data_IF_067295254494
#
_entry.id   IF_067295254494
#
_cell.length_a   1.000
_cell.length_b   1.000
_cell.length_c   1.000
_cell.angle_alpha   90.00
_cell.angle_beta   90.00
_cell.angle_gamma   90.00
#
_symmetry.space_group_name_H-M   'P 1'
#
loop_
_entity.id
_entity.type
_entity.pdbx_description
1 polymer ?
#
# COMPACT_ATOMS: atom_id res chain seq x y z
N UNK A 1 13.29 15.12 25.11
CA UNK A 1 13.55 14.94 23.97
C UNK A 1 11.78 14.61 23.32
N UNK A 2 10.92 14.58 22.78
CA UNK A 2 9.73 13.99 22.40
C UNK A 2 9.85 12.97 21.42
N UNK A 3 8.89 12.53 21.58
CA UNK A 3 8.86 11.21 20.73
C UNK A 3 7.40 12.10 19.34
N UNK A 4 8.69 11.64 17.96
CA UNK A 4 7.04 12.62 17.52
C UNK A 4 6.23 11.51 17.12
N UNK A 5 5.21 11.89 16.94
CA UNK A 5 3.74 10.91 16.54
C UNK A 5 2.88 11.46 15.74
N UNK A 6 2.71 11.17 14.38
CA UNK A 6 1.93 11.51 13.61
C UNK A 6 0.06 10.93 14.26
N UNK A 7 -0.96 12.44 14.06
CA UNK A 7 -2.45 11.73 14.36
C UNK A 7 -3.06 10.86 13.85
N UNK A 8 -2.27 10.19 12.60
CA UNK A 8 -3.18 9.22 12.03
C UNK A 8 -2.24 7.92 12.49
N UNK A 9 -1.39 7.70 13.01
CA UNK A 9 -1.00 6.48 13.71
C UNK A 9 -1.97 6.49 15.59
N UNK A 10 -2.47 7.80 15.99
CA UNK A 10 -3.53 7.38 17.17
C UNK A 10 -4.29 6.91 16.78
N UNK A 11 -5.11 7.42 15.53
CA UNK A 11 -6.36 7.04 14.85
C UNK A 11 -6.50 5.90 14.50
N UNK A 12 -5.14 5.50 14.45
CA UNK A 12 -5.49 4.11 13.80
C UNK A 12 -4.81 2.82 14.94
N UNK A 13 -4.60 2.89 15.64
CA UNK A 13 -4.49 2.53 17.51
C UNK A 13 -6.10 2.71 17.34
N UNK A 14 -6.26 3.82 17.59
CA UNK A 14 -7.95 3.86 18.26
C UNK A 14 -9.21 2.74 17.22
N UNK A 15 -8.57 2.90 15.79
CA UNK A 15 -9.74 2.26 15.14
C UNK A 15 -9.49 0.22 15.51
N UNK A 16 -7.98 0.24 15.29
CA UNK A 16 -7.75 -1.20 15.65
C UNK A 16 -8.29 -1.67 17.77
N UNK A 17 -8.51 -0.62 18.25
CA UNK A 17 -8.70 -1.45 19.62
C UNK A 17 -10.36 -0.92 20.25
N UNK A 18 -11.10 0.00 19.34
CA UNK A 18 -12.81 -0.14 19.31
C UNK A 18 -12.74 -0.17 18.74
N UNK A 19 -12.36 -0.75 17.31
CA UNK A 19 -13.44 -1.62 16.41
C UNK A 19 -13.58 -0.56 15.39
N UNK A 20 -14.57 -1.16 14.72
CA UNK A 20 -15.06 -0.35 13.26
C UNK A 20 -16.15 0.19 13.28
N UNK A 21 -16.70 0.49 14.71
CA UNK A 21 -17.80 1.19 15.01
C UNK A 21 -17.65 2.16 15.66
N UNK A 22 -16.62 2.51 16.16
CA UNK A 22 -16.38 3.92 17.04
C UNK A 22 -15.98 4.71 15.09
N UNK A 23 -15.96 5.57 15.03
CA UNK A 23 -14.87 6.89 13.80
C UNK A 23 -14.42 7.44 14.85
N UNK A 24 -12.76 6.77 15.35
CA UNK A 24 -11.88 8.05 15.89
C UNK A 24 -11.95 9.48 15.39
N UNK A 25 -11.97 10.46 15.76
CA UNK A 25 -11.52 11.83 15.36
C UNK A 25 -10.63 12.70 15.95
N UNK A 26 -10.02 13.38 15.93
CA UNK A 26 -9.45 14.39 16.46
C UNK A 26 -9.87 14.95 17.73
N UNK A 27 -10.95 14.83 18.17
CA UNK A 27 -12.05 15.67 18.63
C UNK A 27 -11.70 13.94 19.85
N UNK A 28 -12.31 13.10 19.40
CA UNK A 28 -12.24 12.03 19.90
C UNK A 28 -11.00 11.59 20.91
N UNK A 29 -10.12 12.19 20.26
CA UNK A 29 -8.52 11.91 20.75
C UNK A 29 -8.54 12.83 22.15
N UNK A 30 -9.12 14.07 22.41
CA UNK A 30 -9.11 14.99 23.10
C UNK A 30 -10.24 14.59 24.39
N UNK A 31 -11.21 13.83 24.13
CA UNK A 31 -12.24 12.72 25.03
C UNK A 31 -11.56 11.23 25.61
N UNK A 32 -10.65 11.12 25.31
CA UNK A 32 -10.04 9.73 25.36
C UNK A 32 -9.62 9.24 26.71
N UNK A 33 -9.76 8.57 27.50
CA UNK A 33 -10.17 8.37 28.77
C UNK A 33 -8.92 6.90 29.22
N UNK A 34 -8.55 6.81 30.04
CA UNK A 34 -7.93 5.55 30.57
C UNK A 34 -8.83 4.39 30.52
N UNK A 35 -10.15 4.78 31.65
CA UNK A 35 -10.85 3.84 31.97
C UNK A 35 -11.27 2.87 30.30
N UNK A 36 -11.76 3.83 29.26
CA UNK A 36 -12.21 3.17 28.10
C UNK A 36 -10.90 2.83 27.07
N UNK A 37 -10.07 2.92 27.16
CA UNK A 37 -9.00 2.06 26.60
C UNK A 37 -8.49 1.15 27.24
N UNK A 38 -8.87 0.99 28.62
CA UNK A 38 -8.55 -0.57 29.15
C UNK A 38 -9.78 -1.53 28.85
N UNK A 39 -10.87 -0.55 29.02
CA UNK A 39 -12.40 -1.77 28.72
C UNK A 39 -12.28 -1.86 27.09
N UNK A 40 -11.80 -1.36 26.17
CA UNK A 40 -11.86 -1.37 25.52
C UNK A 40 -10.67 -2.94 24.43
N UNK A 41 -9.35 -2.32 25.45
CA UNK A 41 -8.55 -3.77 25.11
C UNK A 41 -8.89 -5.04 25.57
N UNK A 42 -10.01 -4.96 27.06
CA UNK A 42 -9.83 -6.25 27.78
C UNK A 42 -11.65 -6.95 27.08
N UNK A 43 -12.22 -6.32 26.27
CA UNK A 43 -12.91 -6.82 25.17
C UNK A 43 -12.00 -7.51 23.60
N UNK A 44 -11.43 -6.56 23.61
CA UNK A 44 -10.54 -6.69 21.72
C UNK A 44 -9.79 -8.29 21.93
N UNK A 45 -8.80 -8.36 23.59
CA UNK A 45 -8.07 -9.06 23.67
C UNK A 45 -8.50 -10.67 23.96
N UNK A 46 -9.92 -10.81 24.39
CA UNK A 46 -10.40 -11.64 24.73
C UNK A 46 -10.91 -11.78 23.03
N UNK A 47 -11.47 -10.93 22.53
CA UNK A 47 -12.19 -11.72 20.26
C UNK A 47 -10.60 -11.93 20.17
N UNK A 48 -9.25 -11.66 20.38
CA UNK A 48 -8.07 -11.51 19.31
C UNK A 48 -7.00 -12.98 20.14
N UNK A 49 -7.70 -13.34 21.45
CA UNK A 49 -6.93 -14.38 22.03
C UNK A 49 -6.20 -15.93 20.99
N UNK A 50 -5.16 -16.30 21.18
CA UNK A 50 -4.74 -17.25 20.00
C UNK A 50 -5.50 -18.48 20.72
N UNK A 51 -6.06 -18.57 21.78
CA UNK A 51 -6.66 -19.87 22.23
C UNK A 51 -8.10 -19.55 21.83
N UNK A 52 -8.44 -18.69 21.37
CA UNK A 52 -9.62 -18.72 20.04
C UNK A 52 -9.61 -19.47 18.54
N UNK A 53 -8.45 -19.44 18.30
CA UNK A 53 -7.97 -20.09 16.97
C UNK A 53 -8.35 -21.19 16.82
N UNK A 54 -8.74 -22.29 18.05
CA UNK A 54 -9.15 -23.52 17.57
C UNK A 54 -10.94 -23.47 17.80
N UNK A 55 -11.50 -22.53 18.18
CA UNK A 55 -13.08 -22.54 17.89
C UNK A 55 -13.33 -21.64 16.71
N UNK A 56 -12.47 -20.69 16.36
CA UNK A 56 -13.03 -19.76 15.17
C UNK A 56 -12.68 -20.32 13.57
N UNK A 57 -12.21 -21.74 13.67
CA UNK A 57 -11.41 -22.57 12.42
C UNK A 57 -10.02 -21.57 12.03
N UNK A 58 -9.52 -20.62 12.44
CA UNK A 58 -8.42 -19.94 11.95
C UNK A 58 -6.94 -20.09 11.89
N UNK A 59 -6.48 -19.80 11.11
CA UNK A 59 -4.59 -19.76 11.45
C UNK A 59 -4.69 -19.47 12.92
N UNK A 60 -3.15 -19.95 13.96
CA UNK A 60 -3.27 -20.04 14.95
C UNK A 60 -2.19 -18.36 14.89
N UNK A 61 -1.37 -18.54 14.22
CA UNK A 61 -0.25 -17.48 13.76
C UNK A 61 -1.17 -16.17 13.25
N UNK A 62 -2.44 -16.27 12.65
CA UNK A 62 -3.08 -15.19 12.69
C UNK A 62 -3.41 -14.54 13.53
N UNK A 63 -4.49 -14.96 14.21
CA UNK A 63 -4.43 -14.40 15.44
C UNK A 63 -3.47 -14.03 16.86
N UNK A 64 -2.00 -14.59 16.68
CA UNK A 64 -1.07 -14.33 17.22
C UNK A 64 -0.56 -12.75 17.06
N UNK A 65 -0.71 -12.58 16.10
CA UNK A 65 -0.30 -11.50 15.23
C UNK A 65 -1.33 -10.38 15.53
N UNK A 66 -2.58 -10.87 15.27
CA UNK A 66 -3.65 -10.15 15.65
C UNK A 66 -3.48 -9.67 16.70
N UNK A 67 -3.40 -10.36 18.09
CA UNK A 67 -2.96 -10.18 19.35
C UNK A 67 -1.68 -9.36 19.55
N UNK A 68 -0.68 -9.43 18.75
CA UNK A 68 0.24 -8.68 19.41
C UNK A 68 0.09 -7.12 19.13
N UNK A 69 -0.18 -6.72 17.75
CA UNK A 69 -0.98 -6.07 17.38
C UNK A 69 -2.03 -4.89 18.28
N UNK A 70 -2.71 -5.52 18.30
CA UNK A 70 -4.10 -4.71 20.01
C UNK A 70 -3.27 -4.58 21.02
N UNK A 71 -2.06 -5.34 21.46
CA UNK A 71 -1.16 -5.04 22.41
C UNK A 71 -0.42 -3.64 22.21
N UNK A 72 0.28 -3.76 21.05
CA UNK A 72 1.11 -2.39 20.38
C UNK A 72 0.39 -1.53 20.81
N UNK A 73 -1.31 -1.41 20.30
CA UNK A 73 -2.09 -0.10 19.85
C UNK A 73 -2.38 0.10 21.17
N UNK A 74 -2.44 -0.47 22.26
CA UNK A 74 -3.03 -0.78 23.68
C UNK A 74 -1.85 0.21 24.55
N UNK A 75 -0.70 -0.08 23.97
CA UNK A 75 0.33 0.09 24.67
C UNK A 75 0.51 1.64 24.45
N UNK A 76 0.62 1.91 23.35
CA UNK A 76 0.51 3.26 22.46
C UNK A 76 -0.38 4.48 22.56
N UNK A 77 -1.35 3.86 22.87
CA UNK A 77 -2.76 4.44 23.29
C UNK A 77 -2.55 5.43 24.74
N UNK A 78 -2.61 4.06 25.89
CA UNK A 78 -2.54 4.57 27.15
C UNK A 78 -1.00 5.53 27.65
N UNK A 79 0.16 5.34 26.68
CA UNK A 79 0.94 6.82 26.76
C UNK A 79 0.98 7.78 26.85
N UNK A 80 0.19 7.86 25.23
CA UNK A 80 -0.41 9.25 24.81
C UNK A 80 -1.50 9.62 26.01
N UNK A 81 -2.77 9.27 26.60
CA UNK A 81 -3.07 9.53 27.27
C UNK A 81 -2.93 10.02 28.77
N UNK A 82 -1.38 9.31 28.97
CA UNK A 82 -0.64 9.57 30.05
C UNK A 82 0.12 10.81 30.56
N UNK A 83 0.58 10.98 29.28
CA UNK A 83 1.84 12.25 29.36
C UNK A 83 1.66 12.16 27.62
N UNK A 84 0.77 13.41 26.96
CA UNK A 84 0.47 14.19 25.84
C UNK A 84 1.70 15.19 25.37
N UNK A 85 2.01 15.46 26.60
CA UNK A 85 2.82 16.80 26.19
C UNK A 85 4.35 16.05 26.14
N UNK A 86 4.41 14.51 26.27
CA UNK A 86 5.66 13.55 25.72
C UNK A 86 5.44 13.59 24.07
N UNK A 87 4.46 14.14 23.58
CA UNK A 87 3.87 13.45 22.09
C UNK A 87 3.79 14.84 20.90
N UNK A 88 4.44 15.39 19.97
CA UNK A 88 4.64 16.11 19.30
C UNK A 88 3.19 15.61 17.81
N UNK A 89 2.34 16.05 18.21
CA UNK A 89 0.94 15.59 16.82
C UNK A 89 1.32 16.51 15.74
N UNK A 90 1.97 15.74 14.60
CA UNK A 90 2.12 16.33 13.29
C UNK A 90 0.95 15.58 12.47
N UNK A 91 0.71 17.33 12.47
CA UNK A 91 -0.81 17.01 11.53
C UNK A 91 -0.11 16.73 9.89
N UNK A 92 0.12 15.71 9.54
CA UNK A 92 0.02 14.99 7.90
C UNK A 92 -1.60 15.85 7.29
N UNK A 93 -1.20 16.66 6.78
CA UNK A 93 -2.14 17.32 6.29
C UNK A 93 -3.28 16.63 5.43
N UNK A 94 -4.47 16.34 5.99
CA UNK A 94 -5.82 15.35 5.18
C UNK A 94 -5.71 15.61 4.46
N UNK A 95 -5.75 14.80 3.06
CA UNK A 95 -5.81 14.45 1.62
C UNK A 95 -7.82 15.08 1.93
N UNK A 96 -8.62 15.78 1.24
CA UNK A 96 -9.75 16.38 0.97
C UNK A 96 -9.52 15.67 0.10
N UNK A 97 -11.24 14.69 0.21
CA UNK A 97 -11.68 13.53 -0.01
C UNK A 97 -11.97 13.85 -1.72
N UNK A 98 -11.65 13.15 -2.63
CA UNK A 98 -12.04 13.81 -3.93
C UNK A 98 -13.41 14.23 -4.12
N UNK A 99 -13.36 15.23 -4.66
CA UNK A 99 -14.92 16.12 -5.04
C UNK A 99 -15.68 15.45 -6.15
N UNK A 100 -14.78 14.94 -7.04
CA UNK A 100 -15.69 13.69 -7.66
C UNK A 100 -15.50 11.99 -7.50
N UNK A 101 -16.35 11.34 -6.98
CA UNK A 101 -16.55 10.06 -7.35
C UNK A 101 -15.59 9.66 -8.45
N UNK A 102 -14.74 8.47 -8.56
CA UNK A 102 -13.55 7.94 -9.37
C UNK A 102 -14.62 7.58 -10.84
N UNK A 103 -14.47 7.48 -11.90
CA UNK A 103 -15.31 7.19 -13.07
C UNK A 103 -14.69 5.43 -12.58
N UNK A 104 -15.69 4.82 -12.03
CA UNK A 104 -15.86 3.48 -12.14
C UNK A 104 -16.02 2.64 -13.00
N UNK A 105 -15.16 3.13 -14.22
CA UNK A 105 -15.13 1.95 -15.31
C UNK A 105 -14.22 1.01 -15.76
N UNK A 106 -13.00 1.43 -14.73
CA UNK A 106 -11.45 0.32 -15.36
C UNK A 106 -11.79 -0.76 -14.05
N UNK A 107 -11.98 -1.83 -14.35
CA UNK A 107 -12.26 -3.29 -14.15
C UNK A 107 -10.90 -3.34 -13.01
N UNK A 108 -9.83 -2.90 -12.69
CA UNK A 108 -9.24 -3.02 -11.31
C UNK A 108 -8.45 -1.13 -10.96
N UNK A 109 -8.88 -1.07 -9.67
CA UNK A 109 -8.14 0.29 -9.52
C UNK A 109 -6.76 -0.22 -8.98
N UNK A 110 -5.75 0.98 -9.07
CA UNK A 110 -4.65 0.85 -8.81
C UNK A 110 -4.16 1.03 -7.68
N UNK A 111 -3.64 -0.07 -6.83
CA UNK A 111 -3.14 0.44 -4.77
C UNK A 111 -2.82 1.79 -4.94
N UNK A 112 -2.09 2.38 -5.56
CA UNK A 112 -1.80 3.79 -5.42
C UNK A 112 -3.03 4.98 -5.23
N UNK A 113 -4.22 4.62 -6.68
CA UNK A 113 -5.38 5.20 -6.64
C UNK A 113 -6.30 4.72 -5.48
N UNK A 114 -5.78 3.59 -5.15
CA UNK A 114 -7.05 3.13 -3.93
C UNK A 114 -6.39 3.59 -2.82
N UNK A 115 -5.22 4.28 -2.64
CA UNK A 115 -4.84 4.64 -0.86
C UNK A 115 -5.54 6.06 -1.14
N UNK A 116 -5.56 6.66 -2.53
CA UNK A 116 -5.45 8.08 -3.06
C UNK A 116 -7.12 8.24 -2.45
N UNK A 117 -8.20 7.46 -3.21
CA UNK A 117 -9.28 7.68 -2.78
C UNK A 117 -9.97 7.33 -1.16
N UNK A 118 -9.24 6.23 -0.58
CA UNK A 118 -9.29 6.54 0.72
C UNK A 118 -8.83 7.46 1.67
N UNK A 119 -7.87 8.51 1.09
CA UNK A 119 -7.68 9.26 1.97
C UNK A 119 -6.20 9.19 2.66
N UNK A 120 -5.69 7.88 2.48
CA UNK A 120 -4.37 7.63 3.33
C UNK A 120 -2.90 8.46 2.34
N UNK A 121 -3.11 9.06 1.33
CA UNK A 121 -2.28 9.73 0.74
C UNK A 121 -2.76 10.94 -0.31
N UNK A 122 -2.07 11.84 -0.46
CA UNK A 122 -2.13 13.23 -1.54
C UNK A 122 -1.99 12.68 -3.11
N UNK A 123 -2.87 13.89 -3.86
CA UNK A 123 -2.39 13.79 -5.04
C UNK A 123 -1.30 13.66 -5.78
N UNK A 124 -0.80 14.68 -4.74
CA UNK A 124 0.85 14.91 -5.27
C UNK A 124 1.98 13.53 -4.73
N UNK A 125 1.35 13.19 -3.20
CA UNK A 125 2.39 11.73 -3.17
C UNK A 125 1.45 11.13 -4.65
N UNK A 126 0.96 10.23 -4.81
CA UNK A 126 0.58 9.49 -6.38
C UNK A 126 1.21 9.92 -7.06
N UNK A 127 1.54 11.13 -7.15
CA UNK A 127 2.67 11.21 -9.28
C UNK A 127 3.63 11.56 -8.55
N UNK A 128 4.33 12.01 -7.15
CA UNK A 128 5.61 11.29 -7.42
C UNK A 128 6.27 10.08 -6.80
N UNK A 129 4.68 9.01 -6.25
CA UNK A 129 5.33 7.54 -6.46
C UNK A 129 5.60 7.00 -7.63
N UNK A 130 4.56 7.25 -8.53
CA UNK A 130 4.52 7.04 -10.07
C UNK A 130 5.51 7.42 -10.44
N UNK A 131 6.38 8.92 -10.47
CA UNK A 131 7.56 9.27 -11.21
C UNK A 131 8.54 8.31 -10.57
N UNK A 132 8.55 8.02 -9.22
CA UNK A 132 9.76 7.41 -8.63
C UNK A 132 9.91 5.94 -8.82
N UNK A 133 8.58 5.23 -9.44
CA UNK A 133 8.41 4.24 -9.77
C UNK A 133 8.78 3.86 -11.11
N UNK A 134 8.53 5.22 -11.88
CA UNK A 134 8.92 4.89 -13.62
C UNK A 134 10.68 5.05 -13.64
N UNK A 135 11.07 6.04 -12.81
CA UNK A 135 12.43 6.50 -12.87
C UNK A 135 13.21 4.97 -12.41
N UNK A 136 12.81 4.35 -11.23
CA UNK A 136 13.34 3.16 -11.33
C UNK A 136 13.46 1.99 -12.41
N UNK A 137 12.98 1.43 -13.25
CA UNK A 137 12.35 1.33 -14.23
C UNK A 137 13.22 1.57 -15.72
N UNK A 138 14.41 0.88 -15.68
CA UNK A 138 15.19 0.70 -17.10
C UNK A 138 14.39 0.58 -18.14
N UNK A 139 14.60 1.35 -19.43
CA UNK A 139 13.89 1.45 -20.83
C UNK A 139 13.99 -0.43 -21.27
N UNK A 140 13.30 -1.07 -21.71
CA UNK A 140 13.21 -2.36 -22.38
C UNK A 140 14.28 -2.64 -23.31
N UNK A 141 14.90 -1.39 -24.08
CA UNK A 141 16.25 -1.75 -24.98
C UNK A 141 17.74 -1.60 -24.12
N UNK A 142 17.57 -0.86 -23.12
CA UNK A 142 18.22 -0.76 -22.58
C UNK A 142 18.97 -1.81 -21.91
N UNK A 143 17.72 -2.53 -20.98
CA UNK A 143 17.62 -4.09 -20.58
C UNK A 143 18.00 -4.85 -21.09
N UNK A 144 17.88 -5.09 -22.83
CA UNK A 144 18.49 -5.74 -23.35
C UNK A 144 19.74 -5.72 -23.96
N UNK A 145 20.02 -4.31 -24.25
CA UNK A 145 21.70 -4.30 -23.98
C UNK A 145 22.29 -5.24 -22.79
N UNK A 146 21.90 -4.79 -21.33
CA UNK A 146 22.46 -5.33 -20.39
C UNK A 146 22.40 -6.46 -20.82
N UNK A 147 21.53 -7.59 -21.06
CA UNK A 147 21.50 -8.77 -20.61
C UNK A 147 21.90 -9.50 -22.17
N UNK A 148 22.75 -8.56 -22.86
CA UNK A 148 23.50 -8.67 -24.21
C UNK A 148 22.28 -9.36 -25.29
N UNK A 149 21.15 -9.61 -25.07
CA UNK A 149 19.88 -9.79 -25.79
C UNK A 149 20.28 -9.07 -27.47
N UNK A 150 20.59 -7.41 -27.30
CA UNK A 150 20.86 -6.39 -28.18
C UNK A 150 21.91 -5.69 -28.56
N UNK A 151 22.09 -5.56 -29.26
CA UNK A 151 23.48 -4.25 -29.54
C UNK A 151 23.00 -3.12 -29.35
N UNK A 152 23.58 -2.47 -29.52
CA UNK A 152 23.54 -0.94 -29.68
C UNK A 152 23.17 -0.04 -31.11
N UNK A 153 23.65 -1.19 -32.46
CA UNK A 153 23.19 -0.99 -33.69
C UNK A 153 21.48 -1.43 -33.52
N UNK A 154 21.32 -2.30 -33.05
CA UNK A 154 20.11 -3.32 -33.17
C UNK A 154 19.01 -2.39 -32.60
N UNK A 155 19.03 -1.38 -31.24
CA UNK A 155 18.48 -0.79 -30.51
C UNK A 155 18.16 0.22 -31.38
N UNK A 156 19.07 1.08 -31.75
CA UNK A 156 18.57 1.96 -32.77
C UNK A 156 17.93 1.89 -33.94
N UNK A 157 17.66 0.71 -34.70
CA UNK A 157 17.34 0.42 -36.03
C UNK A 157 15.76 -0.27 -35.43
N UNK A 158 15.53 -0.65 -33.91
CA UNK A 158 14.36 -1.27 -33.95
C UNK A 158 13.43 0.40 -33.53
N UNK A 159 14.62 1.50 -32.81
CA UNK A 159 13.60 2.78 -32.96
C UNK A 159 13.43 3.55 -34.05
N UNK A 160 14.33 3.53 -35.20
CA UNK A 160 13.79 3.76 -36.33
C UNK A 160 12.80 3.27 -37.03
N UNK A 161 12.09 2.05 -36.83
CA UNK A 161 11.54 1.28 -38.02
C UNK A 161 10.22 1.27 -37.16
N UNK A 162 10.21 1.95 -36.05
CA UNK A 162 8.91 1.86 -35.10
C UNK A 162 7.95 2.32 -35.51
N UNK A 163 6.93 1.63 -35.67
CA UNK A 163 5.42 2.47 -36.03
C UNK A 163 4.85 3.63 -34.89
N UNK A 164 4.61 4.54 -35.38
CA UNK A 164 3.45 5.21 -34.69
C UNK A 164 2.78 4.40 -33.24
N UNK A 165 2.62 4.60 -32.23
CA UNK A 165 1.55 3.63 -30.93
C UNK A 165 1.90 1.94 -31.21
N UNK A 166 3.44 1.08 -31.42
CA UNK A 166 3.86 0.57 -31.29
C UNK A 166 4.51 0.33 -30.24
N UNK A 167 4.66 -0.90 -29.14
CA UNK A 167 5.46 -1.04 -28.63
C UNK A 167 7.20 -1.57 -28.56
N UNK A 168 8.41 -0.63 -27.62
CA UNK A 168 9.37 -1.28 -27.93
C UNK A 168 9.89 -2.89 -28.60
N UNK A 169 9.03 -3.55 -27.60
CA UNK A 169 9.22 -5.15 -27.62
C UNK A 169 8.19 -5.44 -28.76
N UNK A 170 7.14 -5.35 -29.11
CA UNK A 170 6.62 -5.58 -30.73
C UNK A 170 7.39 -5.05 -31.78
N UNK A 171 7.98 -3.71 -31.77
CA UNK A 171 9.11 -3.72 -33.22
C UNK A 171 9.70 -4.39 -33.05
N UNK A 172 10.80 -4.78 -31.88
CA UNK A 172 11.77 -6.01 -31.80
C UNK A 172 11.42 -7.34 -32.04
N UNK A 173 9.85 -8.02 -32.08
CA UNK A 173 9.52 -9.05 -32.22
C UNK A 173 9.42 -9.09 -34.10
N UNK A 174 8.88 -8.06 -34.75
CA UNK A 174 8.04 -7.93 -35.80
C UNK A 174 9.33 -7.53 -36.86
N UNK A 175 10.92 -7.17 -36.44
CA UNK A 175 11.92 -7.30 -36.56
C UNK A 175 12.98 -8.11 -36.60
N UNK A 176 12.48 -9.21 -36.27
CA UNK A 176 13.23 -10.33 -35.62
C UNK A 176 14.40 -10.08 -34.85
N UNK A 177 14.60 -8.69 -34.32
CA UNK A 177 15.98 -8.81 -33.37
C UNK A 177 15.25 -9.53 -31.98
N UNK A 178 14.37 -9.70 -31.20
CA UNK A 178 14.26 -10.66 -30.51
C UNK A 178 13.15 -11.49 -30.26
N UNK A 179 13.32 -13.04 -30.08
CA UNK A 179 12.31 -14.04 -29.92
C UNK A 179 11.38 -13.83 -28.87
N UNK A 180 9.79 -14.57 -29.13
CA UNK A 180 9.15 -14.31 -28.07
C UNK A 180 9.65 -14.78 -26.42
N UNK A 181 10.03 -15.36 -26.14
CA UNK A 181 10.74 -16.08 -25.24
C UNK A 181 11.69 -15.19 -24.56
N UNK A 182 12.87 -14.23 -25.51
CA UNK A 182 13.66 -13.53 -25.11
C UNK A 182 12.96 -11.91 -24.48
N UNK A 183 12.18 -11.54 -25.36
CA UNK A 183 11.04 -10.37 -24.92
C UNK A 183 10.13 -10.73 -23.53
N UNK A 184 9.70 -12.08 -23.66
CA UNK A 184 8.88 -12.41 -21.94
C UNK A 184 10.12 -12.50 -20.51
N UNK A 185 11.60 -13.01 -20.78
CA UNK A 185 12.63 -12.76 -20.19
C UNK A 185 12.60 -11.11 -19.64
N UNK A 186 12.88 -10.80 -20.99
CA UNK A 186 12.84 -8.73 -20.47
C UNK A 186 12.10 -8.23 -19.58
N UNK A 187 10.67 -8.54 -20.39
CA UNK A 187 9.48 -8.26 -19.47
C UNK A 187 9.50 -8.63 -18.00
N UNK A 188 9.44 -9.74 -17.68
CA UNK A 188 9.89 -10.24 -15.93
C UNK A 188 10.71 -9.52 -15.59
N UNK A 189 12.21 -9.29 -15.88
CA UNK A 189 13.55 -8.85 -15.40
C UNK A 189 12.67 -7.02 -15.20
N UNK A 190 12.15 -6.79 -16.32
CA UNK A 190 11.88 -4.86 -16.26
C UNK A 190 10.98 -4.81 -14.85
N UNK A 191 9.98 -6.30 -14.89
CA UNK A 191 9.04 -5.98 -13.62
C UNK A 191 9.58 -6.20 -12.35
N UNK A 192 10.72 -7.48 -12.24
CA UNK A 192 11.67 -7.11 -10.97
C UNK A 192 12.01 -5.86 -10.58
N UNK A 193 12.64 -5.43 -11.68
CA UNK A 193 13.67 -4.25 -11.16
C UNK A 193 12.48 -3.35 -10.97
N UNK A 194 11.36 -2.65 -10.84
CA UNK A 194 10.57 -2.48 -10.54
C UNK A 194 9.80 -2.30 -9.28
N UNK A 195 10.17 -1.37 -8.25
CA UNK A 195 10.00 -1.25 -7.07
C UNK A 195 8.38 -1.04 -6.66
N UNK A 196 7.73 -2.44 -5.82
CA UNK A 196 6.50 -2.04 -5.18
C UNK A 196 6.68 -0.45 -5.17
N UNK A 197 5.20 0.23 -5.61
CA UNK A 197 4.40 1.45 -4.77
C UNK A 197 4.46 2.00 -3.50
N UNK A 198 3.91 0.74 -2.73
CA UNK A 198 3.98 1.22 -1.25
C UNK A 198 5.36 1.15 -0.89
N UNK A 199 6.62 0.81 -1.46
CA UNK A 199 7.88 0.86 -0.89
C UNK A 199 8.23 2.72 -1.02
N UNK A 200 7.72 3.61 -1.92
CA UNK A 200 7.68 5.01 -2.32
C UNK A 200 7.48 5.58 -0.61
N UNK A 201 6.03 5.40 -0.29
CA UNK A 201 5.52 5.85 1.31
C UNK A 201 6.29 5.24 2.24
N UNK A 202 6.52 4.19 2.24
CA UNK A 202 7.59 3.60 3.41
C UNK A 202 9.08 4.68 3.45
N UNK A 203 9.82 4.59 2.56
CA UNK A 203 11.01 5.76 2.66
C UNK A 203 10.76 6.74 2.14
N UNK A 204 9.41 7.87 2.17
CA UNK A 204 9.07 9.12 2.83
C UNK A 204 8.50 9.49 3.60
N UNK A 205 8.29 8.31 4.33
CA UNK A 205 7.59 8.20 5.73
C UNK A 205 5.98 8.42 5.73
N UNK A 206 5.33 8.69 4.28
CA UNK A 206 4.22 9.06 4.20
C UNK A 206 3.44 7.81 5.03
N UNK A 207 3.65 6.72 4.97
CA UNK A 207 2.86 5.56 5.40
C UNK A 207 4.02 4.76 6.23
N UNK A 208 3.76 3.87 7.00
CA UNK A 208 4.87 2.87 7.65
C UNK A 208 4.29 1.71 6.92
N UNK A 209 5.46 0.38 7.46
CA UNK A 209 5.61 -0.78 6.65
C UNK A 209 3.76 -1.84 7.42
N UNK A 210 3.48 -1.37 8.37
CA UNK A 210 2.57 -2.10 8.98
C UNK A 210 1.47 -1.44 8.33
N UNK A 211 1.39 -0.13 8.25
CA UNK A 211 -0.14 0.46 7.26
C UNK A 211 0.14 0.37 5.73
N UNK A 212 1.20 -0.27 5.18
CA UNK A 212 0.90 -0.02 3.60
C UNK A 212 0.52 -2.00 3.51
N UNK A 213 1.22 -2.89 4.71
CA UNK A 213 0.94 -4.07 4.83
C UNK A 213 -0.79 -4.33 4.96
N UNK A 214 -1.50 -3.53 5.91
CA UNK A 214 -2.67 -3.28 6.13
C UNK A 214 -3.60 -3.33 4.69
N UNK A 215 -3.49 -1.90 4.53
CA UNK A 215 -3.64 -1.53 3.02
C UNK A 215 -3.60 -2.15 2.18
N UNK A 216 -2.83 -2.88 1.86
CA UNK A 216 -2.32 -3.88 0.39
C UNK A 216 -3.58 -5.30 0.58
N UNK A 217 -3.69 -5.53 2.01
CA UNK A 217 -4.39 -7.24 2.48
C UNK A 217 -6.02 -6.45 2.25
N UNK A 218 -6.51 -5.19 2.42
CA UNK A 218 -7.54 -4.71 2.36
C UNK A 218 -7.89 -4.24 1.09
N UNK A 219 -6.77 -4.08 0.22
CA UNK A 219 -7.05 -4.00 -0.90
C UNK A 219 -6.94 -5.27 -1.68
N UNK A 220 -6.57 -6.29 -1.76
CA UNK A 220 -6.45 -7.48 -1.81
C UNK A 220 -7.89 -7.78 -1.78
N UNK A 221 -8.40 -8.35 -0.51
CA UNK A 221 -10.04 -8.38 0.00
C UNK A 221 -10.87 -8.12 -0.71
N UNK A 222 -11.10 -6.27 -0.81
CA UNK A 222 -11.78 -5.46 -1.35
C UNK A 222 -11.59 -5.90 -3.21
N UNK A 223 -10.47 -6.04 -3.98
CA UNK A 223 -10.65 -6.85 -5.16
C UNK A 223 -11.15 -8.07 -5.65
N UNK A 224 -10.67 -8.98 -4.40
CA UNK A 224 -11.90 -10.57 -4.50
C UNK A 224 -12.86 -10.15 -4.49
N UNK A 225 -13.89 -9.72 -3.60
CA UNK A 225 -15.31 -9.54 -3.40
C UNK A 225 -15.54 -8.81 -4.86
N UNK A 226 -15.06 -7.88 -5.70
CA UNK A 226 -15.26 -7.23 -6.96
C UNK A 226 -15.38 -8.57 -7.78
N UNK A 227 -14.37 -9.07 -8.13
CA UNK A 227 -13.69 -10.17 -9.08
C UNK A 227 -15.15 -11.16 -8.76
N UNK A 228 -15.55 -11.52 -7.55
CA UNK A 228 -16.48 -12.77 -7.63
C UNK A 228 -17.92 -12.16 -8.14
N UNK A 229 -18.21 -10.67 -7.73
CA UNK A 229 -19.22 -10.01 -8.00
C UNK A 229 -19.94 -9.72 -9.26
N UNK A 230 -18.81 -9.52 -10.05
CA UNK A 230 -18.90 -9.11 -11.21
C UNK A 230 -18.46 -11.01 -12.37
N UNK A 231 -18.15 -11.57 -12.11
CA UNK A 231 -18.15 -12.54 -12.77
C UNK A 231 -16.86 -12.84 -14.18
N UNK A 232 -15.90 -12.92 -13.95
CA UNK A 232 -14.89 -12.49 -14.85
C UNK A 232 -14.02 -13.56 -14.51
N UNK A 233 -14.22 -15.19 -15.00
CA UNK A 233 -12.92 -15.96 -14.96
C UNK A 233 -12.32 -15.84 -16.30
#
# INVERSE_FOLDING_TARGET
MGETITADRLLDACRLLFGTEVEPSLDFLKYLQESGIKSAYRKKARETHPDRASILNCDVKYLENQFKLVNDAYRYLLSYVQNPAKFIIIHKTIPRRPERPAPLRENRIPFGRYLYYRGFITYRNLIEALLWQKKKRPPLGELAKRMRLLKDGEVREILRRRRPGEMFGESALRLGFLSPGELERLLQRQRLIQPRIGRYFIEKGILSLSEVERLAWEFRLANQKRNRIFGFG
#
